data_IF_463484702779
#
_entry.id   IF_463484702779
#
_cell.length_a   1.000
_cell.length_b   1.000
_cell.length_c   1.000
_cell.angle_alpha   90.00
_cell.angle_beta   90.00
_cell.angle_gamma   90.00
#
_symmetry.space_group_name_H-M   'P 1'
#
loop_
_entity.id
_entity.type
_entity.pdbx_description
1 polymer ?
#
# COMPACT_ATOMS: atom_id res chain seq x y z
N UNK A 1 -0.34 9.04 15.61
CA UNK A 1 0.35 9.51 14.47
C UNK A 1 0.08 9.36 13.29
N UNK A 2 0.32 9.51 12.38
CA UNK A 2 -0.30 9.78 10.83
C UNK A 2 1.46 9.25 9.93
N UNK A 3 1.25 8.41 8.79
CA UNK A 3 2.34 8.54 7.86
C UNK A 3 2.05 9.61 7.02
N UNK A 4 3.27 10.34 6.50
CA UNK A 4 2.78 11.24 5.27
C UNK A 4 3.88 11.00 4.05
N UNK A 5 3.30 10.41 2.86
CA UNK A 5 4.09 10.39 1.73
C UNK A 5 3.69 11.41 0.53
N UNK A 6 5.20 11.59 0.05
CA UNK A 6 4.64 12.57 -1.07
C UNK A 6 5.55 12.22 -2.37
N UNK A 7 4.60 12.01 -3.20
CA UNK A 7 5.06 11.26 -4.58
C UNK A 7 4.73 11.94 -5.87
N UNK A 8 4.87 11.79 -6.92
CA UNK A 8 4.16 12.45 -8.54
C UNK A 8 3.34 11.59 -8.99
N UNK A 9 3.15 10.58 -8.89
CA UNK A 9 2.70 9.82 -9.72
C UNK A 9 1.69 9.16 -8.34
N UNK A 10 0.52 8.96 -8.32
CA UNK A 10 -0.96 8.38 -7.11
C UNK A 10 -2.05 8.04 -7.98
N UNK A 11 -1.87 6.34 -8.07
CA UNK A 11 -3.32 6.09 -8.07
C UNK A 11 -4.39 5.92 -6.88
N UNK A 12 -5.04 6.81 -6.55
CA UNK A 12 -5.70 6.62 -5.02
C UNK A 12 -6.93 5.60 -5.49
N UNK A 13 -7.67 5.29 -6.35
CA UNK A 13 -8.34 3.88 -7.04
C UNK A 13 -7.79 3.03 -6.91
N UNK A 14 -6.49 2.50 -6.44
CA UNK A 14 -5.83 1.42 -6.15
C UNK A 14 -5.40 1.27 -4.91
N UNK A 15 -5.51 1.95 -4.30
CA UNK A 15 -5.04 2.61 -3.09
C UNK A 15 -6.01 1.98 -2.38
N UNK A 16 -7.68 2.81 -2.50
CA UNK A 16 -8.79 2.56 -1.86
C UNK A 16 -9.17 1.27 -2.25
N UNK A 17 -8.80 0.06 -3.21
CA UNK A 17 -9.04 -0.89 -3.78
C UNK A 17 -7.98 -1.87 -2.42
N UNK A 18 -6.98 -1.29 -2.37
CA UNK A 18 -5.80 -1.71 -1.33
C UNK A 18 -6.42 -2.13 -0.28
N UNK A 19 -7.15 -0.83 0.69
CA UNK A 19 -7.64 -0.21 1.57
C UNK A 19 -9.01 -1.41 1.83
N UNK A 20 -10.19 -1.51 0.81
CA UNK A 20 -10.53 -2.37 1.60
C UNK A 20 -10.19 -3.97 1.51
N UNK A 21 -9.40 -4.55 0.87
CA UNK A 21 -8.94 -5.81 0.94
C UNK A 21 -8.35 -6.03 2.07
N UNK A 22 -7.74 -5.14 2.77
CA UNK A 22 -7.66 -5.18 4.44
C UNK A 22 -5.71 -5.55 4.20
N UNK A 23 -5.04 -4.40 3.32
CA UNK A 23 -3.86 -4.59 2.26
C UNK A 23 -3.56 -3.24 2.41
N UNK A 24 -3.96 -1.99 2.53
CA UNK A 24 -3.50 -0.83 3.07
C UNK A 24 -3.71 0.00 3.95
N UNK A 25 -2.93 1.07 4.77
CA UNK A 25 -3.77 2.03 5.79
C UNK A 25 -4.62 2.86 5.26
N UNK A 26 -5.53 3.14 5.91
CA UNK A 26 -6.77 4.08 5.41
C UNK A 26 -5.81 5.69 4.95
N UNK A 27 -6.26 6.45 3.42
CA UNK A 27 -6.29 7.70 3.51
C UNK A 27 -7.28 8.72 4.42
N UNK A 28 -6.28 9.36 5.05
CA UNK A 28 -6.58 10.49 5.71
C UNK A 28 -7.17 11.81 5.07
N UNK A 29 -6.12 11.98 4.76
CA UNK A 29 -5.61 13.40 3.07
C UNK A 29 -5.06 13.15 2.39
N UNK A 30 -5.62 13.29 0.56
CA UNK A 30 -4.74 13.41 -0.56
C UNK A 30 -5.17 14.42 -1.05
N UNK A 31 -3.87 15.65 -1.04
CA UNK A 31 -3.97 16.90 -2.02
C UNK A 31 -2.98 17.02 -2.96
N UNK A 32 -2.93 17.49 -4.16
CA UNK A 32 -2.29 17.70 -5.12
C UNK A 32 -1.11 19.21 -4.69
N UNK A 33 -0.34 18.83 -4.57
CA UNK A 33 0.56 19.73 -4.19
C UNK A 33 1.10 20.73 -5.65
N UNK A 34 1.78 21.82 -5.61
CA UNK A 34 2.42 22.58 -6.97
C UNK A 34 3.24 21.51 -7.23
N UNK A 35 3.51 21.96 -8.73
CA UNK A 35 4.72 21.41 -9.56
C UNK A 35 4.80 19.48 -9.74
N UNK A 36 3.24 19.29 -9.25
CA UNK A 36 2.76 17.86 -9.93
C UNK A 36 2.76 16.77 -8.66
N UNK A 37 3.95 17.12 -7.85
CA UNK A 37 3.31 16.18 -6.23
C UNK A 37 1.84 16.31 -5.53
N UNK A 38 1.56 15.03 -4.68
CA UNK A 38 0.86 14.30 -3.94
C UNK A 38 1.14 14.30 -2.51
N UNK A 39 0.88 15.34 -1.34
CA UNK A 39 0.79 14.84 -0.78
C UNK A 39 -0.28 13.43 -0.13
N UNK A 40 0.12 12.54 0.79
CA UNK A 40 -1.11 11.88 1.06
C UNK A 40 -0.87 11.38 2.58
N UNK A 41 -1.82 11.67 3.22
CA UNK A 41 -1.83 11.30 4.46
C UNK A 41 -2.35 9.93 4.95
N UNK A 42 -1.80 9.33 5.70
CA UNK A 42 -2.60 7.80 6.03
C UNK A 42 -2.61 7.47 7.70
N UNK A 43 -2.83 6.77 8.34
CA UNK A 43 -3.11 6.08 9.79
C UNK A 43 -2.21 5.70 9.29
N UNK A 44 -1.22 5.79 10.86
CA UNK A 44 -0.36 4.29 11.21
C UNK A 44 -0.78 3.59 11.87
N UNK A 45 -0.72 2.23 11.09
CA UNK A 45 -0.55 1.08 11.28
C UNK A 45 0.48 0.43 12.60
N UNK A 46 -0.59 0.34 13.19
CA UNK A 46 0.74 -0.21 15.19
C UNK A 46 2.01 -0.90 14.12
N UNK A 47 2.97 -0.32 13.60
CA UNK A 47 3.87 -0.91 13.34
C UNK A 47 5.50 -1.55 14.25
N UNK A 48 4.57 -2.32 15.07
CA UNK A 48 5.50 -3.68 15.78
C UNK A 48 5.97 -4.44 14.56
N UNK A 49 7.30 -3.72 13.92
CA UNK A 49 7.93 -4.20 12.79
C UNK A 49 8.71 -5.19 14.07
N UNK A 50 8.42 -6.95 12.86
CA UNK A 50 9.28 -7.57 12.82
C UNK A 50 9.77 -8.20 11.81
N UNK A 51 10.82 -8.31 11.57
CA UNK A 51 11.50 -8.53 10.30
C UNK A 51 10.96 -9.43 9.25
N UNK A 52 11.03 -9.61 8.17
CA UNK A 52 10.80 -9.80 6.51
C UNK A 52 11.32 -10.96 6.00
N UNK A 53 10.86 -12.38 7.30
CA UNK A 53 10.82 -13.76 7.15
C UNK A 53 9.62 -14.47 7.56
N UNK A 54 8.45 -13.87 7.30
CA UNK A 54 7.47 -14.80 7.03
C UNK A 54 7.02 -15.90 6.20
N UNK A 55 6.52 -16.79 6.16
CA UNK A 55 6.61 -17.81 5.31
C UNK A 55 5.38 -17.34 4.39
N UNK A 56 3.93 -17.03 5.50
CA UNK A 56 3.10 -16.75 4.35
C UNK A 56 2.58 -15.43 3.30
N UNK A 57 3.95 -14.63 2.95
CA UNK A 57 4.62 -14.13 1.59
C UNK A 57 4.11 -14.66 0.25
N UNK A 58 4.57 -16.08 0.11
CA UNK A 58 5.05 -16.56 -1.00
C UNK A 58 3.37 -16.71 -1.56
N UNK A 59 2.46 -17.71 -0.63
CA UNK A 59 1.20 -17.59 -1.08
C UNK A 59 0.25 -16.54 -1.96
N UNK A 60 0.54 -15.64 -1.26
CA UNK A 60 -0.36 -14.32 -1.27
C UNK A 60 -0.25 -13.24 -2.54
N UNK A 61 1.17 -13.15 -3.10
CA UNK A 61 1.46 -12.35 -4.02
C UNK A 61 0.76 -12.56 -5.32
N UNK A 62 0.59 -13.99 -5.74
CA UNK A 62 -0.17 -14.13 -6.85
C UNK A 62 -1.77 -13.94 -6.66
N UNK A 63 -2.21 -14.23 -5.57
CA UNK A 63 -3.96 -13.92 -5.31
C UNK A 63 -3.99 -12.44 -5.55
N UNK A 64 -3.07 -11.29 -5.11
CA UNK A 64 -3.15 -9.95 -4.98
C UNK A 64 -3.06 -9.13 -6.09
N UNK A 65 -1.69 -9.78 -7.00
CA UNK A 65 -1.88 -9.26 -8.33
C UNK A 65 -2.91 -9.85 -9.08
N UNK A 66 -3.56 -11.07 -9.23
CA UNK A 66 -4.60 -11.26 -9.78
C UNK A 66 -5.85 -10.27 -9.48
N UNK A 67 -6.27 -10.18 -8.33
CA UNK A 67 -7.41 -9.03 -8.04
C UNK A 67 -6.77 -7.56 -8.74
N UNK A 68 -6.21 -7.25 -8.59
CA UNK A 68 -5.80 -6.27 -8.87
C UNK A 68 -5.89 -6.32 -10.83
N UNK A 69 -5.31 -7.10 -11.76
CA UNK A 69 -5.76 -7.85 -12.77
C UNK A 69 -7.25 -7.62 -13.30
N UNK A 70 -8.06 -8.04 -12.21
CA UNK A 70 -9.75 -8.30 -12.06
C UNK A 70 -10.46 -7.04 -12.14
N UNK A 71 -9.40 -5.78 -11.62
CA UNK A 71 -10.25 -5.06 -11.48
C UNK A 71 -9.45 -3.99 -12.53
N UNK A 72 -8.70 -4.02 -13.21
CA UNK A 72 -7.76 -3.14 -14.55
C UNK A 72 -6.91 -2.74 -13.74
N UNK A 73 -6.64 -2.87 -12.96
CA UNK A 73 -5.50 -2.49 -11.93
C UNK A 73 -4.38 -2.52 -12.11
N UNK A 74 -2.62 -1.97 -12.36
CA UNK A 74 -1.60 -2.29 -12.10
C UNK A 74 -1.03 -1.64 -11.09
N UNK A 75 -0.41 -2.08 -10.35
CA UNK A 75 0.37 -1.79 -9.26
C UNK A 75 2.33 -1.69 -9.97
N UNK A 76 2.69 0.12 -10.17
CA UNK A 76 3.93 0.13 -10.87
C UNK A 76 5.28 -0.47 -10.23
N UNK A 77 4.94 -0.18 -8.96
CA UNK A 77 6.50 -0.65 -8.05
C UNK A 77 6.19 -2.24 -6.93
N UNK A 78 5.75 -2.93 -6.94
CA UNK A 78 5.21 -4.02 -6.13
C UNK A 78 6.63 -4.91 -5.88
N UNK A 79 7.82 -4.08 -5.16
CA UNK A 79 8.85 -4.66 -4.61
C UNK A 79 9.12 -5.00 -2.90
N UNK A 80 9.56 -5.67 -2.34
CA UNK A 80 9.88 -6.05 -1.08
C UNK A 80 9.73 -5.42 -0.23
N UNK A 81 10.35 -4.45 -0.77
CA UNK A 81 11.02 -2.74 0.18
C UNK A 81 9.75 -2.10 0.14
N UNK A 82 8.81 -1.98 -0.62
CA UNK A 82 7.24 -1.78 -0.80
C UNK A 82 6.51 -1.88 0.22
N UNK A 83 6.86 -3.47 1.07
CA UNK A 83 5.97 -4.03 1.61
C UNK A 83 6.27 -3.91 3.04
N UNK A 84 5.36 -3.62 4.09
CA UNK A 84 4.86 -3.48 5.47
C UNK A 84 4.41 -5.19 5.57
N UNK A 85 5.02 -5.55 6.86
CA UNK A 85 3.81 -6.53 7.37
C UNK A 85 3.48 -6.53 8.66
N UNK A 86 1.93 -6.82 9.64
CA UNK A 86 1.61 -6.23 10.64
C UNK A 86 1.58 -8.18 11.16
N UNK A 87 1.51 -8.19 11.92
CA UNK A 87 1.18 -9.38 12.77
C UNK A 87 -0.28 -9.92 12.48
N UNK A 88 0.02 -11.03 11.74
CA UNK A 88 -1.38 -11.74 10.76
C UNK A 88 -2.04 -11.29 9.97
N UNK A 89 -1.51 -10.31 9.43
CA UNK A 89 -2.17 -9.53 8.49
C UNK A 89 -1.25 -8.95 7.42
N UNK A 90 -0.71 -9.51 6.13
CA UNK A 90 -0.24 -8.77 5.39
C UNK A 90 -1.01 -7.20 4.68
N UNK A 91 -0.35 -6.51 5.19
CA UNK A 91 -0.50 -4.97 5.08
C UNK A 91 0.66 -4.47 3.49
N UNK A 92 0.48 -4.89 2.87
CA UNK A 92 0.86 -4.34 1.64
C UNK A 92 0.89 -2.87 1.58
N UNK A 93 1.64 -2.26 2.06
CA UNK A 93 1.43 -0.80 1.74
C UNK A 93 2.55 -0.52 0.35
N UNK A 94 0.85 -0.51 -0.76
CA UNK A 94 1.58 0.10 -2.08
C UNK A 94 1.99 1.48 -2.00
N UNK A 95 3.16 1.89 -1.56
CA UNK A 95 3.37 3.26 -1.94
C UNK A 95 3.84 2.86 -3.41
N UNK A 96 2.70 3.38 -4.10
CA UNK A 96 3.47 4.26 -5.85
C UNK A 96 3.17 5.57 -5.48
#
# INVERSE_FOLDING_TARGET
LVLIKFVQWYLIKLHYFCVKSGCAPWILAFERLPSGWYAVVMDILSLESKSLAHPCFMLNNKTIVYKFYMEDLVHSDLQTVNILCREDSVIVIVLD
#
